data_IF_974036916593
#
_entry.id   IF_974036916593
#
_cell.length_a   1.000
_cell.length_b   1.000
_cell.length_c   1.000
_cell.angle_alpha   90.00
_cell.angle_beta   90.00
_cell.angle_gamma   90.00
#
_symmetry.space_group_name_H-M   'P 1'
#
loop_
_entity.id
_entity.type
_entity.pdbx_description
1 polymer ?
#
# COMPACT_ATOMS: atom_id res chain seq x y z
N UNK A 1 13.01 5.63 -13.17
CA UNK A 1 11.56 4.56 -13.89
C UNK A 1 11.14 3.84 -12.53
N UNK A 2 10.28 3.78 -12.65
CA UNK A 2 9.90 3.65 -11.03
C UNK A 2 9.94 1.99 -10.81
N UNK A 3 9.90 1.72 -9.43
CA UNK A 3 9.82 0.85 -8.84
C UNK A 3 8.30 -0.21 -8.63
N UNK A 4 8.09 -0.97 -9.91
CA UNK A 4 6.95 -1.81 -9.79
C UNK A 4 6.72 -3.05 -8.41
N UNK A 5 5.40 -3.01 -7.54
CA UNK A 5 5.33 -3.28 -6.63
C UNK A 5 4.07 -4.27 -6.27
N UNK A 6 3.93 -5.26 -5.97
CA UNK A 6 2.63 -6.04 -5.49
C UNK A 6 2.75 -6.37 -3.99
N UNK A 7 1.97 -5.82 -3.28
CA UNK A 7 2.18 -5.80 -1.92
C UNK A 7 0.54 -6.89 -1.19
N UNK A 8 1.02 -7.09 -0.23
CA UNK A 8 -0.01 -7.11 0.61
C UNK A 8 -0.44 -5.94 1.90
N UNK A 9 -1.89 -5.35 1.95
CA UNK A 9 -2.08 -4.53 2.71
C UNK A 9 -2.16 -4.93 4.14
N UNK A 10 -1.81 -4.10 5.34
CA UNK A 10 -1.43 -4.59 6.72
C UNK A 10 -2.38 -3.93 7.38
N UNK A 11 -2.67 -4.46 8.78
CA UNK A 11 -3.70 -3.49 9.47
C UNK A 11 -4.12 -3.70 10.72
N UNK A 12 -5.39 -2.86 11.72
CA UNK A 12 -5.86 -3.53 12.17
C UNK A 12 -6.79 -4.81 11.68
N UNK A 13 -7.92 -5.65 12.49
CA UNK A 13 -9.00 -6.33 11.71
C UNK A 13 -9.90 -5.16 11.26
N UNK A 14 -10.99 -5.50 10.32
CA UNK A 14 -11.74 -4.63 9.55
C UNK A 14 -12.70 -3.73 10.68
N UNK A 15 -13.18 -4.55 12.18
CA UNK A 15 -14.05 -3.79 13.34
C UNK A 15 -13.49 -2.46 13.89
N UNK A 16 -11.64 -2.74 13.99
CA UNK A 16 -11.12 -1.64 14.56
C UNK A 16 -10.64 -0.85 12.95
N UNK A 17 -10.60 -1.32 11.72
CA UNK A 17 -10.38 -0.11 10.92
C UNK A 17 -11.65 1.10 10.61
N UNK A 18 -13.05 0.28 11.02
CA UNK A 18 -14.20 1.27 10.89
C UNK A 18 -13.58 2.41 11.35
N UNK A 19 -13.19 2.42 12.96
CA UNK A 19 -13.55 3.26 13.92
C UNK A 19 -11.89 4.06 13.65
N UNK A 20 -10.82 3.85 13.50
CA UNK A 20 -9.80 4.74 13.08
C UNK A 20 -9.60 5.41 11.95
N UNK A 21 -10.57 5.11 10.79
CA UNK A 21 -10.72 6.07 9.44
C UNK A 21 -11.80 6.83 9.67
N UNK A 22 -12.51 6.88 10.79
CA UNK A 22 -13.08 8.56 11.44
C UNK A 22 -12.14 8.83 12.68
N UNK A 23 -11.31 8.60 13.05
CA UNK A 23 -10.33 9.36 13.91
C UNK A 23 -9.29 10.25 13.11
N UNK A 24 -9.34 9.52 11.69
CA UNK A 24 -7.55 9.73 11.16
C UNK A 24 -6.46 9.04 11.50
N UNK A 25 -6.76 8.05 12.60
CA UNK A 25 -5.35 7.25 12.82
C UNK A 25 -4.70 6.39 11.83
N UNK A 26 -3.97 5.76 12.15
CA UNK A 26 -3.49 4.69 11.42
C UNK A 26 -4.25 3.63 11.03
N UNK A 27 -4.56 3.40 10.11
CA UNK A 27 -5.52 1.73 10.13
C UNK A 27 -5.16 0.90 9.25
N UNK A 28 -5.14 1.22 8.07
CA UNK A 28 -4.14 0.02 7.20
C UNK A 28 -3.06 0.76 6.59
N UNK A 29 -1.81 -0.14 6.20
CA UNK A 29 -0.56 0.22 5.74
C UNK A 29 0.09 -0.90 5.30
N UNK A 30 1.01 -1.04 4.01
CA UNK A 30 1.98 -1.76 3.41
C UNK A 30 2.83 -1.39 3.39
N UNK A 31 4.42 -1.87 3.24
CA UNK A 31 5.74 -1.90 3.71
C UNK A 31 6.12 -2.01 2.10
N UNK A 32 6.93 -1.18 2.61
CA UNK A 32 8.04 -0.64 1.02
C UNK A 32 8.91 -2.05 0.62
N UNK A 33 9.41 -1.80 -0.71
CA UNK A 33 10.40 -3.17 -0.99
C UNK A 33 11.62 -2.70 0.55
N UNK A 34 12.44 -3.72 0.26
CA UNK A 34 13.70 -3.50 1.00
C UNK A 34 14.66 -2.75 0.23
N UNK A 35 14.60 -2.64 -1.10
CA UNK A 35 15.60 -2.29 -1.48
C UNK A 35 15.61 -0.45 -1.54
N UNK A 36 14.15 -0.18 -2.34
CA UNK A 36 13.76 1.20 -2.10
C UNK A 36 14.11 1.74 -0.89
N UNK A 37 13.49 1.03 0.56
CA UNK A 37 14.34 1.95 1.78
C UNK A 37 15.30 1.92 2.39
N UNK A 38 16.04 0.87 1.54
CA UNK A 38 17.32 1.14 2.25
C UNK A 38 18.29 2.07 1.27
N UNK A 39 18.16 1.67 0.19
CA UNK A 39 18.94 2.83 -0.88
C UNK A 39 18.92 4.04 -0.99
N UNK A 40 17.10 4.48 -0.43
CA UNK A 40 16.34 5.96 -0.22
C UNK A 40 16.61 6.23 1.35
N UNK A 41 17.15 5.33 2.02
CA UNK A 41 17.52 5.87 3.45
C UNK A 41 15.92 6.61 3.98
N UNK A 42 14.74 5.73 3.86
CA UNK A 42 13.91 5.99 4.09
C UNK A 42 13.39 6.40 5.37
N UNK A 43 12.69 7.73 5.64
CA UNK A 43 12.60 8.51 7.18
C UNK A 43 10.94 8.40 7.67
N UNK A 44 11.19 8.03 8.76
CA UNK A 44 9.63 8.16 9.67
C UNK A 44 9.04 9.72 9.19
N UNK A 45 7.64 9.46 8.37
CA UNK A 45 6.92 10.85 7.78
C UNK A 45 7.52 11.56 6.41
N UNK A 46 8.32 10.65 5.78
CA UNK A 46 8.62 10.75 4.40
C UNK A 46 7.68 10.69 3.62
N UNK A 47 7.67 11.42 2.41
CA UNK A 47 6.22 11.26 1.26
C UNK A 47 6.85 10.06 0.44
N UNK A 48 5.98 8.81 0.02
CA UNK A 48 6.59 8.05 -1.02
C UNK A 48 5.01 8.67 -2.14
N UNK A 49 5.12 8.90 -3.48
CA UNK A 49 4.46 9.39 -4.48
C UNK A 49 4.70 8.23 -5.59
N UNK A 50 3.65 7.82 -6.30
CA UNK A 50 3.59 6.88 -6.98
C UNK A 50 2.01 6.82 -7.60
N UNK A 51 1.89 5.61 -8.16
CA UNK A 51 0.76 5.17 -9.03
C UNK A 51 0.00 4.19 -8.46
N UNK A 52 -1.12 4.11 -7.89
CA UNK A 52 -2.22 2.76 -7.71
C UNK A 52 -2.73 2.18 -8.62
N UNK A 53 -2.12 1.15 -9.49
CA UNK A 53 -2.66 0.40 -10.42
C UNK A 53 -3.53 -0.36 -10.51
N UNK A 54 -3.79 -1.41 -9.44
CA UNK A 54 -4.58 -1.86 -9.08
C UNK A 54 -4.77 -2.65 -7.71
N UNK A 55 -6.02 -2.66 -7.13
CA UNK A 55 -6.80 -3.50 -5.52
C UNK A 55 -7.41 -5.01 -6.34
N UNK A 56 -6.38 -5.73 -5.42
CA UNK A 56 -7.14 -7.29 -5.53
C UNK A 56 -7.47 -7.82 -4.20
N UNK A 57 -8.76 -8.25 -4.03
CA UNK A 57 -10.10 -8.93 -2.67
C UNK A 57 -9.07 -10.24 -2.90
N UNK A 58 -9.23 -10.79 -1.55
CA UNK A 58 -8.61 -12.09 -0.70
C UNK A 58 -8.89 -13.39 -1.39
N UNK A 59 -9.32 -13.40 -2.70
CA UNK A 59 -9.56 -14.32 -3.46
C UNK A 59 -8.71 -14.38 -4.75
N UNK A 60 -7.93 -13.24 -4.38
CA UNK A 60 -7.06 -12.90 -5.43
C UNK A 60 -7.57 -12.09 -6.86
N UNK A 61 -8.80 -11.92 -6.85
CA UNK A 61 -9.34 -11.40 -7.68
C UNK A 61 -8.94 -9.68 -7.59
N UNK A 62 -8.28 -9.30 -9.52
CA UNK A 62 -8.34 -8.06 -9.69
C UNK A 62 -9.73 -7.11 -9.27
N UNK A 63 -10.21 -6.43 -8.11
CA UNK A 63 -11.79 -5.58 -7.94
C UNK A 63 -11.38 -4.00 -8.67
N UNK A 64 -10.63 -3.71 -8.24
CA UNK A 64 -10.30 -2.59 -9.36
C UNK A 64 -9.11 -1.80 -9.89
N UNK A 65 -9.07 -1.10 -10.99
CA UNK A 65 -7.79 -0.64 -11.70
C UNK A 65 -7.95 0.94 -11.43
N UNK A 66 -7.40 1.96 -10.57
CA UNK A 66 -8.16 3.14 -10.45
C UNK A 66 -6.71 3.88 -11.33
N UNK A 67 -5.61 2.99 -11.35
CA UNK A 67 -4.65 4.08 -12.56
C UNK A 67 -4.51 5.48 -11.46
N UNK A 68 -4.38 5.57 -10.61
CA UNK A 68 -4.07 6.71 -9.68
C UNK A 68 -3.00 7.60 -9.02
N UNK A 69 -2.63 8.55 -9.34
CA UNK A 69 -1.99 9.27 -8.74
C UNK A 69 -1.40 9.09 -7.33
N UNK A 70 -1.02 8.67 -6.40
CA UNK A 70 -0.86 9.00 -4.99
C UNK A 70 0.14 9.83 -4.60
N UNK A 71 0.35 10.42 -3.25
CA UNK A 71 1.22 11.00 -2.09
C UNK A 71 0.76 10.22 -0.95
N UNK A 72 1.86 9.64 -0.33
CA UNK A 72 1.18 8.92 1.08
C UNK A 72 2.76 9.28 1.63
N UNK A 73 1.91 9.00 3.63
CA UNK A 73 3.35 9.38 4.08
C UNK A 73 3.79 8.26 4.94
N UNK A 74 4.59 7.86 4.98
CA UNK A 74 5.25 6.74 6.19
C UNK A 74 4.97 6.93 7.52
N UNK A 75 4.69 5.75 8.20
CA UNK A 75 4.36 5.98 9.38
C UNK A 75 5.19 6.92 10.08
N UNK A 76 4.59 6.98 11.69
CA UNK A 76 5.66 8.10 12.52
C UNK A 76 6.42 7.18 13.33
N UNK A 77 6.64 6.09 13.06
CA UNK A 77 7.59 4.74 13.66
C UNK A 77 8.36 4.83 12.77
N UNK A 78 8.12 4.33 11.69
CA UNK A 78 9.26 4.05 10.80
C UNK A 78 8.92 4.64 9.21
N UNK A 79 10.18 4.68 8.24
CA UNK A 79 10.24 4.83 7.34
C UNK A 79 9.54 3.73 6.38
N UNK A 80 9.36 2.78 6.93
CA UNK A 80 9.26 1.10 6.34
C UNK A 80 8.28 1.09 5.73
N UNK A 81 7.10 1.49 6.77
CA UNK A 81 5.37 1.25 6.34
C UNK A 81 4.86 2.78 5.85
N UNK A 82 4.36 2.35 4.34
CA UNK A 82 3.35 3.50 4.18
C UNK A 82 1.54 3.20 4.02
N UNK A 83 1.38 4.64 5.23
CA UNK A 83 0.36 4.26 5.41
C UNK A 83 -1.18 5.02 4.67
N UNK A 84 -1.78 3.95 4.51
CA UNK A 84 -3.20 4.38 3.52
C UNK A 84 -3.92 5.11 4.07
N UNK A 85 -4.42 5.95 3.16
CA UNK A 85 -5.38 7.13 4.16
C UNK A 85 -6.67 6.60 3.78
N UNK A 86 -7.50 7.33 4.85
CA UNK A 86 -8.94 6.86 5.20
C UNK A 86 -9.74 7.16 3.52
N UNK A 87 -9.65 7.99 2.87
CA UNK A 87 -10.05 8.23 2.03
C UNK A 87 -10.30 6.91 0.87
N UNK A 88 -9.04 6.61 0.64
CA UNK A 88 -8.16 5.63 -0.03
C UNK A 88 -9.19 3.65 0.44
N UNK A 89 -8.68 3.97 1.87
CA UNK A 89 -9.60 3.06 2.14
C UNK A 89 -10.82 2.49 2.11
N UNK A 90 -11.75 3.49 2.59
CA UNK A 90 -13.09 3.55 1.65
C UNK A 90 -13.75 3.91 0.88
N UNK A 91 -12.39 4.28 -0.36
CA UNK A 91 -12.90 4.42 -1.85
C UNK A 91 -13.22 2.76 -2.23
N UNK A 92 -11.90 2.18 -1.67
CA UNK A 92 -11.65 0.81 -2.24
C UNK A 92 -12.14 -0.20 -1.79
N UNK A 93 -12.73 -0.13 -0.42
CA UNK A 93 -12.91 -1.15 0.85
C UNK A 93 -11.96 -1.73 1.47
N UNK A 94 -10.62 -1.19 2.02
CA UNK A 94 -9.68 -1.93 2.14
C UNK A 94 -9.35 -2.99 3.11
N UNK A 95 -9.02 -3.89 2.97
CA UNK A 95 -8.92 -4.74 4.74
C UNK A 95 -7.59 -5.05 4.96
N UNK A 96 -6.96 -5.76 6.26
CA UNK A 96 -5.36 -6.25 5.66
C UNK A 96 -5.89 -7.61 4.78
N UNK A 97 -7.20 -7.97 4.46
CA UNK A 97 -6.98 -8.93 3.20
C UNK A 97 -6.68 -8.72 2.22
N UNK A 98 -6.57 -7.44 1.86
CA UNK A 98 -6.20 -7.17 0.46
C UNK A 98 -4.74 -6.52 -0.24
N UNK A 99 -4.97 -7.09 -1.60
CA UNK A 99 -3.09 -6.97 -1.68
C UNK A 99 -2.92 -5.42 -3.04
N UNK A 100 -2.31 -4.80 -3.14
CA UNK A 100 -2.48 -3.49 -4.35
C UNK A 100 -1.32 -3.82 -4.98
N UNK A 101 -1.29 -3.05 -5.80
CA UNK A 101 -0.26 -2.98 -7.54
C UNK A 101 -0.27 -1.62 -7.58
N UNK A 102 0.95 -1.29 -7.28
CA UNK A 102 1.43 -0.10 -7.23
C UNK A 102 3.09 0.61 -7.81
N UNK A 103 3.50 1.82 -8.33
CA UNK A 103 4.25 2.18 -8.61
C UNK A 103 5.02 3.15 -8.44
N UNK A 104 6.16 2.85 -7.72
CA UNK A 104 6.93 4.05 -6.78
C UNK A 104 7.67 4.97 -7.57
N UNK A 105 7.20 6.24 -7.91
CA UNK A 105 7.91 6.95 -8.78
C UNK A 105 9.24 7.57 -8.12
N UNK A 106 8.70 8.66 -6.64
CA UNK A 106 9.73 9.12 -5.87
C UNK A 106 9.22 8.91 -4.58
N UNK A 107 10.68 9.13 -3.55
CA UNK A 107 10.88 9.33 -2.11
C UNK A 107 10.99 10.61 -1.59
N UNK A 108 10.40 11.40 -1.29
CA UNK A 108 10.63 12.66 -0.66
C UNK A 108 11.46 13.59 -2.04
N UNK A 109 10.21 13.57 -2.63
CA UNK A 109 10.65 14.41 -4.24
C UNK A 109 12.03 13.88 -4.94
N UNK A 110 12.81 12.66 -4.62
CA UNK A 110 14.02 12.15 -5.11
C UNK A 110 13.18 10.78 -6.32
N UNK A 111 13.67 10.90 -6.87
CA UNK A 111 13.42 9.61 -8.27
C UNK A 111 14.03 8.34 -7.63
N UNK A 112 13.29 7.64 -7.87
CA UNK A 112 13.67 5.92 -7.98
C UNK A 112 13.95 5.84 -8.70
N UNK A 113 15.40 5.02 -9.01
CA UNK A 113 15.45 3.92 -9.94
C UNK A 113 15.77 4.93 -11.77
N UNK A 114 16.36 6.00 -11.67
CA UNK A 114 16.09 6.69 -13.05
C UNK A 114 16.66 6.34 -13.99
N UNK A 115 15.60 5.45 -15.23
CA UNK A 115 16.51 4.82 -16.66
C UNK A 115 16.05 3.40 -16.17
N UNK A 116 15.80 2.49 -15.12
CA UNK A 116 15.67 1.11 -14.72
C UNK A 116 14.15 0.87 -14.01
N UNK A 117 13.51 -0.49 -14.77
CA UNK A 117 12.33 -0.91 -13.87
C UNK A 117 12.22 -1.95 -13.05
N UNK A 118 12.42 -1.86 -11.97
CA UNK A 118 12.90 -2.97 -11.28
C UNK A 118 11.41 -3.43 -10.45
N UNK A 119 11.21 -4.58 -9.90
CA UNK A 119 10.17 -5.71 -9.25
C UNK A 119 11.16 -6.45 -8.60
N UNK A 120 11.35 -5.68 -7.06
CA UNK A 120 11.43 -6.17 -6.33
C UNK A 120 11.31 -7.09 -5.39
N UNK A 121 9.71 -6.41 -4.86
CA UNK A 121 8.73 -6.96 -4.08
C UNK A 121 7.39 -7.18 -5.16
N UNK A 122 7.18 -8.39 -5.21
CA UNK A 122 5.99 -9.15 -6.14
C UNK A 122 5.03 -10.35 -5.66
N UNK A 123 3.97 -10.00 -5.16
CA UNK A 123 3.65 -11.38 -4.43
C UNK A 123 2.79 -12.02 -5.69
N UNK A 124 3.28 -13.10 -5.72
CA UNK A 124 2.74 -14.34 -6.80
C UNK A 124 1.22 -14.73 -6.64
N UNK A 125 0.28 -14.56 -7.79
CA UNK A 125 -1.01 -14.41 -8.07
C UNK A 125 -1.79 -15.78 -6.96
N UNK A 126 -0.94 -16.51 -7.15
CA UNK A 126 -1.68 -18.07 -6.56
C UNK A 126 -1.50 -18.06 -5.04
N UNK A 127 -0.63 -16.99 -4.28
CA UNK A 127 -0.73 -16.63 -2.98
C UNK A 127 -1.62 -15.21 -2.25
N UNK A 128 -2.15 -14.42 -3.47
CA UNK A 128 -3.22 -14.23 -3.55
C UNK A 128 -4.57 -14.30 -3.41
N UNK A 129 -4.66 -15.89 -3.04
CA UNK A 129 -5.26 -16.57 -2.68
C UNK A 129 -5.96 -16.91 -1.21
N UNK A 130 -6.50 -16.44 0.08
CA UNK A 130 -5.87 -16.60 1.13
C UNK A 130 -7.45 -17.34 1.74
N UNK A 131 -7.18 -18.31 2.54
CA UNK A 131 -8.40 -19.13 2.82
C UNK A 131 -8.55 -18.87 4.22
N UNK A 132 -8.96 -17.52 4.65
CA UNK A 132 -9.38 -16.61 5.32
C UNK A 132 -9.19 -15.23 5.07
N UNK A 133 -10.34 -14.61 5.44
CA UNK A 133 -10.32 -13.25 5.23
C UNK A 133 -11.79 -12.91 5.88
N UNK A 134 -11.68 -11.27 6.57
CA UNK A 134 -13.07 -10.75 7.15
C UNK A 134 -13.43 -10.07 5.99
N UNK A 135 -14.84 -9.55 6.00
CA UNK A 135 -15.45 -8.67 5.16
C UNK A 135 -14.94 -7.20 5.31
N UNK A 136 -15.20 -6.05 4.58
CA UNK A 136 -14.84 -4.93 5.23
C UNK A 136 -16.14 -4.25 5.88
N UNK A 137 -15.88 -3.73 7.19
CA UNK A 137 -16.55 -3.13 7.88
C UNK A 137 -17.04 -1.79 7.93
N UNK A 138 -18.01 -1.22 7.01
CA UNK A 138 -18.33 0.27 6.90
C UNK A 138 -17.60 1.26 7.99
N UNK A 139 -17.62 2.53 7.95
CA UNK A 139 -17.53 3.16 9.11
C UNK A 139 -18.24 3.54 9.85
#
# INVERSE_FOLDING_TARGET
MPEKCRVSVCGFDPMLVRGYVKTGYRALWWYLPDDVYNDFKVKPGDKVIGRLLAVYNPKGEKTAEPNEDFRWETSKETGYAVLLPPEVITKYELTEFHFIELVISKVNEQDVYPGEEKKTKWWPAEKMKLSYSVPYAAP
#
